data_IF_892359382344
#
_entry.id   IF_892359382344
#
_cell.length_a   1.000
_cell.length_b   1.000
_cell.length_c   1.000
_cell.angle_alpha   90.00
_cell.angle_beta   90.00
_cell.angle_gamma   90.00
#
_symmetry.space_group_name_H-M   'P 1'
#
loop_
_entity.id
_entity.type
_entity.pdbx_description
1 polymer ?
#
# COMPACT_ATOMS: atom_id res chain seq x y z
N UNK A 1 29.13 -18.32 6.02
CA UNK A 1 29.97 -18.39 5.03
C UNK A 1 29.92 -18.56 3.73
N UNK A 2 29.49 -19.98 3.03
CA UNK A 2 29.08 -20.54 1.50
C UNK A 2 28.32 -19.70 1.41
N UNK A 3 26.99 -18.85 1.70
CA UNK A 3 26.20 -17.83 0.88
C UNK A 3 26.72 -16.49 0.61
N UNK A 4 27.63 -16.07 1.52
CA UNK A 4 28.46 -15.28 1.48
C UNK A 4 29.35 -14.79 -0.03
N UNK A 5 29.87 -15.96 -0.02
CA UNK A 5 30.89 -16.45 -1.24
C UNK A 5 29.81 -16.37 -2.84
N UNK A 6 28.78 -16.98 -2.86
CA UNK A 6 28.27 -17.36 -3.68
C UNK A 6 27.63 -15.94 -3.73
N UNK A 7 27.14 -15.17 -3.26
CA UNK A 7 26.89 -13.55 -3.89
C UNK A 7 28.43 -12.70 -4.46
N UNK A 8 29.42 -12.98 -3.58
CA UNK A 8 30.44 -12.34 -3.72
C UNK A 8 30.91 -12.59 -5.84
N UNK A 9 30.83 -14.21 -5.75
CA UNK A 9 30.55 -14.79 -6.88
C UNK A 9 30.10 -14.35 -7.77
N UNK A 10 28.28 -13.97 -7.62
CA UNK A 10 27.13 -13.60 -8.32
C UNK A 10 27.34 -12.38 -8.84
N UNK A 11 27.95 -11.16 -7.93
CA UNK A 11 28.17 -9.84 -7.55
C UNK A 11 29.27 -10.17 -9.39
N UNK A 12 30.56 -11.00 -8.70
CA UNK A 12 31.92 -10.88 -9.49
C UNK A 12 31.53 -11.02 -11.30
N UNK A 13 30.03 -12.03 -11.54
CA UNK A 13 29.39 -12.54 -12.60
C UNK A 13 28.80 -11.98 -13.48
N UNK A 14 28.21 -11.37 -12.17
CA UNK A 14 27.39 -10.23 -13.25
C UNK A 14 28.14 -9.13 -13.51
N UNK A 15 29.12 -8.52 -13.01
CA UNK A 15 30.23 -7.67 -13.64
C UNK A 15 30.98 -7.96 -14.97
N UNK A 16 31.03 -9.42 -14.80
CA UNK A 16 31.96 -9.76 -15.63
C UNK A 16 30.86 -9.89 -17.12
N UNK A 17 29.58 -10.39 -16.98
CA UNK A 17 28.89 -10.04 -17.93
C UNK A 17 28.20 -8.71 -18.57
N UNK A 18 28.27 -8.01 -17.49
CA UNK A 18 28.12 -6.44 -18.06
C UNK A 18 29.24 -5.98 -18.42
N UNK A 19 30.51 -6.32 -18.61
CA UNK A 19 31.79 -6.20 -18.98
C UNK A 19 31.72 -6.88 -20.88
N UNK A 20 31.37 -8.03 -20.60
CA UNK A 20 31.51 -8.80 -21.60
C UNK A 20 30.30 -8.27 -22.73
N UNK A 21 28.80 -7.79 -22.36
CA UNK A 21 28.35 -7.79 -23.10
C UNK A 21 28.39 -6.07 -24.10
N UNK A 22 29.34 -5.41 -22.61
CA UNK A 22 29.84 -3.97 -23.61
C UNK A 22 30.98 -4.10 -24.53
N UNK A 23 31.39 -5.13 -24.75
CA UNK A 23 32.06 -5.17 -26.01
C UNK A 23 31.26 -5.58 -27.06
N UNK A 24 30.46 -6.98 -26.76
CA UNK A 24 29.87 -7.66 -27.63
C UNK A 24 29.01 -6.33 -28.32
N UNK A 25 28.30 -5.40 -27.86
CA UNK A 25 27.35 -4.55 -27.90
C UNK A 25 27.89 -3.63 -28.89
N UNK A 26 29.54 -3.43 -28.97
CA UNK A 26 30.15 -2.39 -30.07
C UNK A 26 30.47 -3.06 -31.23
N UNK A 27 30.43 -3.96 -31.24
CA UNK A 27 30.78 -4.85 -32.69
C UNK A 27 29.61 -5.48 -33.40
N UNK A 28 27.92 -5.21 -33.23
CA UNK A 28 26.94 -6.12 -33.52
C UNK A 28 25.68 -4.67 -33.30
N UNK A 29 25.15 -4.13 -34.71
CA UNK A 29 24.41 -3.54 -34.54
C UNK A 29 22.79 -3.93 -34.17
N UNK A 30 22.48 -4.32 -33.18
CA UNK A 30 21.68 -5.43 -32.31
C UNK A 30 21.50 -4.98 -31.26
N UNK A 31 21.53 -3.62 -30.82
CA UNK A 31 21.23 -3.37 -29.76
C UNK A 31 19.82 -3.58 -28.68
N UNK A 32 18.66 -3.43 -29.54
CA UNK A 32 17.13 -3.18 -28.55
C UNK A 32 16.52 -4.46 -28.32
N UNK A 33 17.28 -5.97 -29.15
CA UNK A 33 16.46 -7.61 -28.61
C UNK A 33 17.70 -7.75 -27.51
N UNK A 34 18.93 -7.40 -27.71
CA UNK A 34 19.71 -8.00 -26.73
C UNK A 34 20.15 -7.43 -25.42
N UNK A 35 19.46 -5.91 -25.00
CA UNK A 35 19.13 -5.15 -24.37
C UNK A 35 18.50 -5.71 -23.28
N UNK A 36 17.17 -5.99 -24.64
CA UNK A 36 15.99 -6.34 -23.77
C UNK A 36 15.62 -8.01 -22.98
N UNK A 37 16.82 -9.00 -23.62
CA UNK A 37 17.50 -10.19 -22.98
C UNK A 37 18.16 -10.34 -22.03
N UNK A 38 19.29 -9.20 -21.96
CA UNK A 38 20.18 -9.22 -21.02
C UNK A 38 19.32 -8.58 -19.53
N UNK A 39 18.36 -7.43 -19.63
CA UNK A 39 17.85 -6.44 -19.13
C UNK A 39 16.99 -7.64 -18.11
N UNK A 40 16.31 -8.80 -18.87
CA UNK A 40 15.11 -9.97 -18.23
C UNK A 40 16.05 -10.42 -17.47
N UNK A 41 16.96 -11.06 -17.90
CA UNK A 41 17.97 -12.09 -17.60
C UNK A 41 18.73 -11.40 -15.99
N UNK A 42 19.21 -10.36 -16.30
CA UNK A 42 19.87 -9.60 -15.11
C UNK A 42 18.57 -9.70 -13.98
N UNK A 43 17.23 -8.82 -14.56
CA UNK A 43 16.41 -8.86 -13.25
C UNK A 43 16.07 -10.24 -12.86
N UNK A 44 16.13 -11.20 -13.52
CA UNK A 44 15.25 -12.56 -13.12
C UNK A 44 15.88 -12.91 -12.57
N UNK A 45 17.66 -13.09 -12.25
CA UNK A 45 18.51 -13.70 -11.78
C UNK A 45 18.42 -12.42 -10.39
N UNK A 46 18.79 -11.13 -10.41
CA UNK A 46 18.27 -10.38 -9.64
C UNK A 46 17.54 -10.56 -8.69
N UNK A 47 16.10 -10.90 -8.72
CA UNK A 47 15.47 -10.94 -8.18
C UNK A 47 15.55 -12.56 -7.60
N UNK A 48 16.09 -13.64 -8.19
CA UNK A 48 16.31 -15.04 -7.98
C UNK A 48 17.60 -14.75 -6.50
N UNK A 49 18.54 -14.42 -6.88
CA UNK A 49 19.59 -14.52 -5.93
C UNK A 49 19.77 -13.40 -4.51
N UNK A 50 18.87 -11.93 -5.33
CA UNK A 50 19.10 -11.03 -4.13
C UNK A 50 17.66 -10.67 -2.96
N UNK A 51 16.78 -11.22 -4.08
CA UNK A 51 15.53 -10.91 -2.66
C UNK A 51 15.50 -11.70 -1.76
N UNK A 52 15.97 -13.08 -1.69
CA UNK A 52 15.79 -14.02 -0.62
C UNK A 52 16.70 -13.51 0.63
N UNK A 53 17.95 -12.81 0.03
CA UNK A 53 19.20 -12.56 1.10
C UNK A 53 18.85 -10.99 1.67
N UNK A 54 17.79 -10.41 1.17
CA UNK A 54 16.91 -9.05 1.65
C UNK A 54 16.25 -9.44 2.84
N UNK A 55 15.39 -10.61 2.45
CA UNK A 55 14.30 -10.72 3.17
C UNK A 55 15.06 -11.71 4.50
N UNK A 56 15.92 -12.17 4.61
CA UNK A 56 16.51 -13.01 5.75
C UNK A 56 17.62 -11.90 6.43
N UNK A 57 17.74 -10.66 5.42
CA UNK A 57 18.59 -9.30 6.22
C UNK A 57 17.85 -8.67 7.56
N UNK A 58 16.56 -8.41 6.84
CA UNK A 58 15.29 -8.29 7.61
C UNK A 58 14.74 -8.67 8.75
N UNK A 59 14.43 -10.15 8.52
CA UNK A 59 14.13 -11.18 9.57
C UNK A 59 15.07 -11.17 10.44
N UNK A 60 16.61 -11.04 10.29
CA UNK A 60 17.44 -11.31 11.37
C UNK A 60 17.47 -10.08 12.01
N UNK A 61 17.36 -8.94 11.23
CA UNK A 61 17.34 -8.04 11.88
C UNK A 61 16.73 -7.72 12.82
N UNK A 62 15.20 -8.04 12.83
CA UNK A 62 13.94 -8.18 13.54
C UNK A 62 14.31 -9.40 14.61
N UNK A 63 15.01 -10.18 14.48
CA UNK A 63 15.34 -11.27 15.53
C UNK A 63 16.11 -10.77 16.37
N UNK A 64 16.87 -9.74 16.02
CA UNK A 64 18.20 -9.49 17.03
C UNK A 64 17.82 -8.17 17.63
N UNK A 65 16.40 -7.69 17.49
CA UNK A 65 15.74 -6.71 19.11
C UNK A 65 16.36 -5.50 18.60
N UNK A 66 17.51 -5.53 17.67
CA UNK A 66 18.35 -4.37 18.07
C UNK A 66 18.15 -2.77 17.18
N UNK A 67 18.26 -1.55 18.23
CA UNK A 67 17.41 -0.24 17.69
C UNK A 67 17.21 -0.44 16.23
N UNK A 68 16.79 0.22 15.36
CA UNK A 68 16.61 0.85 13.94
C UNK A 68 17.05 2.46 14.39
N UNK A 69 18.44 2.38 13.26
CA UNK A 69 19.07 3.61 13.13
C UNK A 69 18.51 5.00 12.35
N UNK A 70 18.72 6.06 12.89
CA UNK A 70 17.80 6.92 11.82
C UNK A 70 19.40 7.82 11.69
N UNK A 71 19.11 8.65 10.02
CA UNK A 71 20.24 9.56 9.65
C UNK A 71 18.89 10.72 9.23
N UNK A 72 18.98 12.11 10.19
CA UNK A 72 18.27 13.10 9.68
C UNK A 72 19.29 13.52 8.48
N UNK A 73 17.96 14.25 8.00
CA UNK A 73 18.63 15.09 6.54
C UNK A 73 17.28 16.65 6.58
N UNK A 74 17.79 17.17 6.31
CA UNK A 74 16.42 18.95 6.19
C UNK A 74 17.00 19.24 4.29
N UNK A 75 15.27 18.74 3.38
CA UNK A 75 15.25 19.48 2.07
C UNK A 75 14.47 20.72 2.06
N UNK A 76 14.46 21.37 1.82
CA UNK A 76 14.18 22.53 0.94
C UNK A 76 13.02 22.34 -0.09
N UNK A 77 11.88 22.66 0.14
CA UNK A 77 10.78 22.23 -0.60
C UNK A 77 10.16 23.63 -1.80
N UNK A 78 9.71 23.37 -2.52
CA UNK A 78 9.01 24.68 -2.90
C UNK A 78 8.01 25.58 -1.86
N UNK A 79 7.98 26.79 -2.14
CA UNK A 79 6.98 28.08 -1.14
C UNK A 79 7.86 27.58 0.40
N UNK A 80 9.09 27.89 0.50
CA UNK A 80 10.31 27.47 1.67
C UNK A 80 9.75 26.78 2.04
N UNK A 81 9.04 25.52 1.98
CA UNK A 81 8.51 24.07 2.90
C UNK A 81 9.50 23.55 3.23
N UNK A 82 9.85 23.26 4.77
CA UNK A 82 10.79 22.50 5.38
C UNK A 82 10.14 20.95 5.25
N UNK A 83 10.98 19.95 4.51
CA UNK A 83 10.87 18.72 4.64
C UNK A 83 12.45 18.26 5.57
N UNK A 84 11.91 17.51 6.89
CA UNK A 84 12.32 17.24 7.85
C UNK A 84 12.45 15.40 7.11
N UNK A 85 13.34 14.81 7.04
CA UNK A 85 13.71 13.35 6.42
C UNK A 85 14.60 12.53 7.36
N UNK A 86 13.95 11.37 8.11
CA UNK A 86 14.39 10.72 8.99
C UNK A 86 14.86 8.96 7.94
N UNK A 87 16.24 9.15 7.31
CA UNK A 87 16.12 8.25 6.69
C UNK A 87 16.42 6.51 7.82
N UNK A 88 15.72 5.51 7.55
CA UNK A 88 15.69 4.24 8.10
C UNK A 88 16.80 3.54 7.79
N UNK A 89 18.04 3.39 8.54
CA UNK A 89 19.61 3.06 7.95
C UNK A 89 19.69 1.90 8.31
N UNK A 90 18.56 1.25 8.89
CA UNK A 90 18.38 -0.53 9.43
C UNK A 90 17.35 -1.13 9.37
N UNK A 91 16.78 -2.01 9.59
CA UNK A 91 15.20 -3.01 9.23
C UNK A 91 14.22 -2.73 8.25
N UNK A 92 14.77 -1.78 7.25
CA UNK A 92 13.91 -1.46 6.34
C UNK A 92 14.52 -1.58 4.65
N UNK A 93 15.09 -2.80 4.77
CA UNK A 93 15.08 -3.38 3.16
C UNK A 93 14.18 -3.67 2.33
N UNK A 94 13.65 -3.97 2.32
CA UNK A 94 12.84 -4.60 1.29
C UNK A 94 11.28 -3.74 0.94
N UNK A 95 10.86 -3.71 -0.16
CA UNK A 95 9.67 -2.18 -0.56
C UNK A 95 8.65 -3.31 -1.09
N UNK A 96 7.48 -2.93 -1.44
CA UNK A 96 6.26 -3.45 -1.91
C UNK A 96 5.90 -3.48 -3.32
N UNK A 97 6.14 -2.34 -3.92
CA UNK A 97 6.07 -1.37 -4.99
C UNK A 97 7.31 -1.55 -5.87
N UNK A 98 8.58 -1.30 -5.13
CA UNK A 98 10.12 -1.32 -5.40
C UNK A 98 10.79 -2.69 -4.57
N UNK A 99 11.96 -3.69 -4.98
CA UNK A 99 12.30 -4.40 -4.05
C UNK A 99 12.70 -3.77 -2.92
N UNK A 100 13.51 -2.20 -3.55
CA UNK A 100 14.14 -1.50 -2.43
C UNK A 100 14.09 0.04 -3.11
N UNK A 101 14.01 0.85 -2.19
CA UNK A 101 14.41 0.56 -0.69
C UNK A 101 12.65 0.21 -0.09
N UNK A 102 12.97 0.14 1.26
CA UNK A 102 11.72 -0.68 2.61
C UNK A 102 11.00 0.08 2.50
N UNK A 103 9.72 -0.28 2.51
CA UNK A 103 7.99 0.13 2.11
C UNK A 103 7.71 -0.09 4.28
N UNK A 104 6.52 0.48 4.56
CA UNK A 104 6.32 0.57 5.97
C UNK A 104 5.17 1.56 5.94
N UNK A 105 4.37 1.63 7.38
CA UNK A 105 3.20 2.04 7.75
C UNK A 105 3.77 2.65 9.18
N UNK A 106 3.28 3.83 9.56
CA UNK A 106 3.43 5.01 10.40
C UNK A 106 1.88 5.00 11.26
N UNK A 107 1.76 5.05 12.44
CA UNK A 107 0.92 5.34 13.81
C UNK A 107 1.46 5.74 14.88
N UNK A 108 0.30 6.36 15.42
CA UNK A 108 0.73 7.00 16.59
C UNK A 108 0.13 6.51 18.06
N UNK A 109 1.14 5.83 18.88
CA UNK A 109 -0.06 5.69 20.26
C UNK A 109 0.53 7.15 21.02
N UNK A 110 -0.38 7.59 21.32
CA UNK A 110 -0.10 8.94 22.54
C UNK A 110 0.69 9.71 21.92
N UNK A 111 1.57 10.21 22.26
CA UNK A 111 2.97 10.93 21.69
C UNK A 111 4.01 9.89 20.93
N UNK A 112 4.03 8.43 21.02
CA UNK A 112 5.24 7.91 20.48
C UNK A 112 4.46 7.27 19.14
N UNK A 113 5.64 7.54 17.93
CA UNK A 113 5.77 7.64 16.28
C UNK A 113 5.61 5.48 16.60
N UNK A 114 5.35 4.85 15.71
CA UNK A 114 5.18 3.38 15.66
C UNK A 114 5.81 3.45 13.91
N UNK A 115 6.12 2.53 13.74
CA UNK A 115 6.83 2.39 12.46
C UNK A 115 6.93 0.60 12.08
N UNK A 116 6.17 0.29 10.83
CA UNK A 116 6.17 -1.30 10.88
C UNK A 116 6.13 -1.33 9.50
N UNK A 117 7.32 -2.18 9.04
CA UNK A 117 7.97 -2.34 7.82
C UNK A 117 7.36 -3.65 7.22
N UNK A 118 7.26 -3.63 6.30
CA UNK A 118 6.34 -4.46 4.92
C UNK A 118 7.04 -6.13 5.65
N UNK A 119 7.70 -6.13 6.02
CA UNK A 119 7.97 -7.86 6.60
C UNK A 119 7.84 -7.97 8.04
N UNK A 120 7.17 -6.84 8.82
CA UNK A 120 6.90 -7.35 10.31
C UNK A 120 7.87 -6.71 11.24
N UNK A 121 8.95 -5.90 10.66
CA UNK A 121 9.79 -5.17 11.97
C UNK A 121 9.05 -4.12 12.70
N UNK A 122 8.43 -3.90 13.34
CA UNK A 122 8.09 -3.06 14.40
C UNK A 122 8.73 -2.65 15.46
N UNK A 123 8.78 -1.06 15.65
CA UNK A 123 9.69 -0.11 16.10
C UNK A 123 9.10 1.10 16.75
N UNK A 124 9.52 1.35 17.44
CA UNK A 124 8.42 3.38 18.08
C UNK A 124 9.35 3.89 18.54
N UNK A 125 9.02 5.42 18.46
CA UNK A 125 9.90 6.56 18.30
C UNK A 125 9.56 7.90 19.11
N UNK A 126 9.95 7.95 19.97
CA UNK A 126 8.94 9.01 21.19
C UNK A 126 9.66 10.62 20.60
N UNK A 127 10.39 10.85 20.01
CA UNK A 127 11.08 11.98 19.48
C UNK A 127 12.55 11.66 18.44
N UNK A 128 11.84 11.68 17.20
CA UNK A 128 12.55 11.84 16.16
C UNK A 128 13.77 12.24 15.64
N UNK A 129 13.73 13.53 16.59
CA UNK A 129 15.48 14.77 16.26
C UNK A 129 16.53 14.04 17.34
N UNK A 130 16.25 13.15 18.23
CA UNK A 130 17.03 12.79 19.25
C UNK A 130 17.12 11.01 19.46
N UNK A 131 16.47 10.61 19.27
CA UNK A 131 16.44 8.65 19.61
C UNK A 131 16.00 8.23 18.28
N UNK A 132 16.82 7.03 18.47
CA UNK A 132 16.65 5.88 17.54
C UNK A 132 15.12 5.19 17.54
N UNK A 133 14.86 4.67 16.65
CA UNK A 133 13.36 3.75 16.79
C UNK A 133 13.79 2.34 17.51
N UNK A 134 13.03 2.42 18.71
CA UNK A 134 13.15 1.18 19.66
C UNK A 134 12.72 0.02 19.19
N UNK A 135 12.82 -1.23 18.42
CA UNK A 135 12.37 -2.32 18.55
C UNK A 135 11.43 -3.09 19.49
N UNK A 136 10.31 -3.75 19.24
CA UNK A 136 9.26 -4.25 19.87
C UNK A 136 9.04 -5.94 18.90
N UNK A 137 9.38 -6.37 20.33
CA UNK A 137 8.91 -7.98 19.52
C UNK A 137 7.96 -8.42 19.69
N UNK A 138 8.03 -8.81 18.27
CA UNK A 138 6.48 -9.70 17.78
C UNK A 138 6.12 -10.73 17.36
N UNK A 139 5.08 -11.37 16.53
CA UNK A 139 4.79 -13.00 16.62
C UNK A 139 4.27 -12.71 14.72
N UNK A 140 4.06 -11.67 14.27
CA UNK A 140 3.78 -12.06 13.21
C UNK A 140 4.45 -12.67 11.79
N UNK A 141 5.45 -13.27 12.14
CA UNK A 141 6.33 -13.84 11.14
C UNK A 141 5.34 -15.43 11.17
N UNK A 142 4.27 -15.62 12.48
CA UNK A 142 4.00 -16.75 12.57
C UNK A 142 2.49 -16.52 11.28
N UNK A 143 2.15 -15.91 10.92
CA UNK A 143 0.70 -15.49 10.39
C UNK A 143 1.70 -15.16 8.48
N UNK A 144 2.51 -14.18 8.48
CA UNK A 144 3.10 -13.99 7.46
C UNK A 144 4.75 -13.81 7.35
N UNK A 145 5.16 -14.77 6.99
CA UNK A 145 6.79 -14.70 7.19
C UNK A 145 7.81 -15.42 5.85
N UNK A 146 9.19 -15.51 5.96
CA UNK A 146 9.77 -15.49 4.71
C UNK A 146 9.24 -16.60 3.86
N UNK A 147 8.81 -17.87 3.98
CA UNK A 147 7.90 -18.97 3.03
C UNK A 147 7.16 -17.66 2.07
N UNK A 148 6.04 -17.06 2.45
CA UNK A 148 4.97 -16.45 1.51
C UNK A 148 6.10 -15.20 1.36
N UNK A 149 6.78 -14.53 1.45
CA UNK A 149 7.68 -13.12 1.01
C UNK A 149 8.98 -13.63 0.04
N UNK A 150 9.32 -15.25 -0.24
CA UNK A 150 10.07 -16.21 -1.32
C UNK A 150 8.76 -16.46 -2.40
N UNK A 151 7.76 -16.39 -2.35
CA UNK A 151 6.69 -16.49 -3.18
C UNK A 151 6.58 -15.18 -4.30
N UNK A 152 6.50 -14.06 -3.29
CA UNK A 152 6.82 -13.16 -4.27
C UNK A 152 7.30 -11.76 -3.17
N UNK A 153 8.03 -10.73 -3.60
CA UNK A 153 7.89 -9.68 -2.53
C UNK A 153 6.88 -8.89 -2.61
N UNK A 154 5.71 -9.00 -3.65
CA UNK A 154 4.49 -8.46 -3.52
C UNK A 154 3.90 -8.78 -2.22
N UNK A 155 4.19 -9.71 -1.69
CA UNK A 155 3.22 -10.37 -0.42
C UNK A 155 3.90 -9.61 0.75
N UNK A 156 2.98 -9.08 1.76
CA UNK A 156 3.23 -7.90 2.40
C UNK A 156 2.42 -7.92 3.34
N UNK A 157 3.03 -7.08 4.54
CA UNK A 157 2.04 -6.20 5.43
C UNK A 157 1.58 -4.52 4.48
N UNK A 158 0.38 -4.55 4.58
CA UNK A 158 -0.63 -3.98 4.01
C UNK A 158 -0.98 -2.38 4.71
N UNK A 159 -1.01 -2.58 5.69
CA UNK A 159 -1.49 -1.63 6.93
C UNK A 159 -1.11 -1.63 8.37
N UNK A 160 -0.66 -0.69 8.99
CA UNK A 160 -0.47 -0.62 10.28
C UNK A 160 -1.83 0.74 10.88
N UNK A 161 -2.75 0.49 11.89
CA UNK A 161 -3.24 1.34 12.58
C UNK A 161 -3.30 0.62 14.38
N UNK A 162 -3.17 2.06 14.63
CA UNK A 162 -2.98 2.30 16.59
C UNK A 162 -4.16 3.25 16.74
N UNK A 163 -5.09 2.38 17.63
CA UNK A 163 -6.37 2.96 18.32
C UNK A 163 -6.46 2.52 19.59
N UNK A 164 -7.09 3.52 20.63
CA UNK A 164 -7.29 3.26 21.76
C UNK A 164 -6.79 2.11 22.55
N UNK A 165 -5.33 1.82 22.70
CA UNK A 165 -4.37 1.24 23.11
C UNK A 165 -4.18 -0.31 22.43
N UNK A 166 -5.06 -0.61 21.21
CA UNK A 166 -5.02 -1.67 20.59
C UNK A 166 -4.01 -1.17 19.03
N UNK A 167 -3.44 -2.59 18.79
CA UNK A 167 -2.34 -2.30 17.45
C UNK A 167 -3.26 -3.43 16.36
N UNK A 168 -3.79 -2.64 15.50
CA UNK A 168 -4.00 -3.58 14.30
C UNK A 168 -3.26 -3.70 13.00
N UNK A 169 -2.86 -4.66 12.26
CA UNK A 169 -1.86 -4.76 11.31
C UNK A 169 -2.52 -5.85 10.51
N UNK A 170 -3.01 -5.61 8.72
CA UNK A 170 -3.63 -6.07 7.76
C UNK A 170 -2.31 -6.50 6.96
N UNK A 171 -2.38 -7.68 6.54
CA UNK A 171 -1.37 -8.40 5.38
C UNK A 171 -2.25 -9.24 4.32
N UNK A 172 -1.09 -9.87 3.58
CA UNK A 172 -1.72 -10.91 2.31
C UNK A 172 -1.46 -12.36 2.73
N UNK A 173 -2.39 -12.75 3.40
CA UNK A 173 -2.43 -14.36 4.03
C UNK A 173 -2.68 -15.23 3.11
N UNK A 174 -1.80 -16.12 3.25
CA UNK A 174 -2.10 -17.67 2.20
C UNK A 174 -2.70 -18.61 3.22
N UNK A 175 -4.09 -18.10 2.80
CA UNK A 175 -5.25 -19.06 3.27
C UNK A 175 -4.94 -20.63 3.99
N UNK A 176 -4.39 -21.00 2.38
CA UNK A 176 -3.61 -22.60 1.76
C UNK A 176 -3.26 -22.30 0.94
N UNK A 177 -2.16 -23.39 0.53
CA UNK A 177 -1.81 -23.75 -0.92
C UNK A 177 -2.39 -22.83 -2.13
N UNK A 178 -1.76 -21.67 -2.70
CA UNK A 178 -2.18 -20.99 -3.73
C UNK A 178 -3.75 -20.46 -3.40
N UNK A 179 -3.47 -20.30 -2.34
CA UNK A 179 -5.06 -18.95 -1.87
C UNK A 179 -4.87 -18.22 -1.31
N UNK A 180 -4.74 -17.21 -1.88
CA UNK A 180 -4.32 -15.80 -1.10
C UNK A 180 -5.89 -14.44 -1.34
N UNK A 181 -5.81 -13.90 0.43
CA UNK A 181 -6.33 -13.07 0.55
C UNK A 181 -5.88 -11.97 1.29
N UNK A 182 -6.47 -11.09 1.89
CA UNK A 182 -6.28 -9.72 2.69
C UNK A 182 -6.68 -10.17 3.87
N UNK A 183 -6.01 -10.42 5.45
CA UNK A 183 -6.21 -10.76 6.74
C UNK A 183 -5.97 -9.36 7.84
N UNK A 184 -6.24 -9.41 8.76
CA UNK A 184 -6.23 -8.67 9.86
C UNK A 184 -6.17 -9.07 10.79
N UNK A 185 -4.81 -8.82 12.10
CA UNK A 185 -4.38 -9.27 13.05
C UNK A 185 -4.34 -8.14 13.88
N UNK A 186 -4.56 -8.40 15.46
CA UNK A 186 -5.07 -7.21 16.32
C UNK A 186 -3.94 -7.95 17.71
N UNK A 187 -3.58 -7.08 18.53
CA UNK A 187 -3.26 -7.15 20.06
C UNK A 187 -3.60 -5.80 20.33
N UNK A 188 -3.13 -6.12 22.32
CA UNK A 188 -2.92 -4.99 22.97
C UNK A 188 -1.18 -4.12 22.68
N UNK A 189 -1.33 -2.73 23.07
CA UNK A 189 0.14 -1.99 22.37
C UNK A 189 0.99 -2.56 23.92
N UNK A 190 1.93 -3.09 23.37
CA UNK A 190 3.15 -3.13 24.57
C UNK A 190 4.68 -2.54 23.69
N UNK A 191 4.98 -2.09 24.85
CA UNK A 191 6.54 -1.67 23.91
C UNK A 191 7.54 -2.30 24.39
N UNK A 192 7.16 -3.51 24.65
CA UNK A 192 8.67 -4.80 24.78
C UNK A 192 8.17 -5.79 24.29
N UNK A 193 6.89 -6.38 23.95
CA UNK A 193 6.49 -7.41 23.38
C UNK A 193 5.15 -7.18 22.98
N UNK A 194 5.12 -7.83 21.54
CA UNK A 194 3.44 -7.57 21.20
C UNK A 194 2.65 -8.81 20.62
N UNK A 195 2.32 -9.90 21.26
CA UNK A 195 1.20 -11.07 20.70
C UNK A 195 0.38 -10.69 19.87
N UNK A 196 0.24 -10.47 18.62
CA UNK A 196 -0.93 -10.74 17.71
C UNK A 196 -1.71 -12.03 17.65
N UNK A 197 -2.37 -11.67 17.70
CA UNK A 197 -4.05 -12.55 17.80
C UNK A 197 -4.88 -12.07 16.03
N UNK A 198 -5.16 -13.58 15.36
CA UNK A 198 -6.00 -12.94 14.26
C UNK A 198 -7.13 -13.01 14.27
N UNK A 199 -7.18 -11.51 14.19
CA UNK A 199 -9.02 -10.63 14.31
C UNK A 199 -9.72 -11.44 13.42
N UNK A 200 -9.23 -11.17 11.79
CA UNK A 200 -10.21 -11.48 10.79
C UNK A 200 -9.10 -11.91 9.69
N UNK A 201 -9.68 -13.56 8.99
CA UNK A 201 -9.38 -14.04 8.05
C UNK A 201 -10.27 -14.24 7.34
N UNK A 202 -10.71 -14.57 5.62
CA UNK A 202 -11.94 -14.70 5.43
C UNK A 202 -11.47 -16.08 4.54
N UNK A 203 -12.76 -16.35 4.49
CA UNK A 203 -13.39 -18.06 4.24
C UNK A 203 -12.81 -18.40 2.44
N UNK A 204 -12.79 -17.23 1.70
CA UNK A 204 -12.91 -17.27 0.00
C UNK A 204 -11.15 -16.75 -0.29
N UNK A 205 -10.73 -17.18 -1.40
CA UNK A 205 -9.17 -16.23 -1.59
C UNK A 205 -9.18 -16.20 -3.14
N UNK A 206 -8.36 -15.71 -3.69
CA UNK A 206 -8.00 -15.65 -4.91
C UNK A 206 -6.82 -16.54 -5.18
N UNK A 207 -7.31 -17.92 -6.18
CA UNK A 207 -5.92 -18.48 -6.27
C UNK A 207 -5.06 -17.35 -7.34
N UNK A 208 -3.35 -17.66 -6.96
CA UNK A 208 -2.60 -16.99 -7.31
C UNK A 208 -1.86 -17.48 -9.10
N UNK A 209 -2.37 -18.46 -9.23
CA UNK A 209 -2.05 -19.61 -10.70
C UNK A 209 -3.51 -20.30 -11.41
N UNK A 210 -4.46 -20.44 -10.64
CA UNK A 210 -5.70 -20.80 -11.57
C UNK A 210 -7.07 -19.92 -10.66
N UNK A 211 -7.18 -18.78 -11.64
CA UNK A 211 -8.03 -18.43 -11.80
C UNK A 211 -8.61 -17.75 -12.77
N UNK A 212 -9.93 -17.67 -12.91
CA UNK A 212 -10.95 -16.97 -14.14
C UNK A 212 -10.01 -16.37 -15.01
N UNK A 213 -9.36 -15.08 -14.65
CA UNK A 213 -8.86 -14.19 -15.19
C UNK A 213 -7.19 -14.82 -15.56
N UNK A 214 -6.77 -15.40 -15.15
CA UNK A 214 -5.48 -15.79 -14.97
C UNK A 214 -4.31 -14.58 -14.68
N UNK A 215 -5.12 -13.84 -14.10
CA UNK A 215 -4.07 -12.41 -13.45
C UNK A 215 -4.42 -12.80 -12.18
N UNK A 216 -3.41 -12.25 -11.22
CA UNK A 216 -3.28 -12.31 -9.81
C UNK A 216 -1.79 -11.14 -9.69
N UNK A 217 -2.17 -9.96 -8.84
CA UNK A 217 -1.68 -9.11 -8.71
C UNK A 217 -1.78 -9.17 -6.89
N UNK A 218 -0.67 -9.39 -6.10
CA UNK A 218 -0.33 -9.07 -4.46
C UNK A 218 -0.47 -8.09 -4.15
N UNK A 219 0.00 -7.08 -5.05
CA UNK A 219 -0.24 -5.51 -4.72
C UNK A 219 -1.36 -5.12 -4.42
N UNK A 220 -2.48 -5.41 -5.42
CA UNK A 220 -4.17 -4.95 -5.72
C UNK A 220 -4.67 -5.99 -4.45
N UNK A 221 -4.44 -5.65 -3.38
CA UNK A 221 -5.18 -6.21 -2.17
C UNK A 221 -5.83 -5.25 -1.49
N UNK A 222 -5.71 -4.25 -1.49
CA UNK A 222 -6.04 -3.26 -0.85
C UNK A 222 -4.97 -3.42 0.86
N UNK A 223 -6.23 -3.44 2.19
CA UNK A 223 -5.80 -3.77 2.97
C UNK A 223 -5.24 -2.37 4.18
N UNK A 224 -6.04 -1.35 4.00
CA UNK A 224 -6.10 0.12 4.59
C UNK A 224 -7.26 -0.25 5.62
N UNK A 225 -7.11 0.43 6.97
CA UNK A 225 -7.75 0.41 8.29
C UNK A 225 -7.78 1.53 8.78
N UNK A 226 -9.24 1.71 9.61
CA UNK A 226 -9.52 2.84 10.16
C UNK A 226 -10.49 2.48 10.81
N UNK A 227 -10.38 3.27 12.27
CA UNK A 227 -11.64 3.34 12.92
C UNK A 227 -12.84 4.19 12.87
N UNK A 228 -13.91 3.44 13.17
CA UNK A 228 -15.12 3.79 13.29
C UNK A 228 -16.10 4.31 14.42
N UNK A 229 -15.15 3.45 15.07
CA UNK A 229 -15.53 3.29 16.74
C UNK A 229 -14.66 3.25 17.15
N UNK A 230 -14.71 2.53 18.16
CA UNK A 230 -14.10 1.68 19.56
C UNK A 230 -14.37 -0.07 19.33
N UNK A 231 -15.31 -0.21 18.98
CA UNK A 231 -15.31 -1.53 18.43
C UNK A 231 -15.55 -2.04 17.24
N UNK A 232 -15.56 -1.05 16.30
CA UNK A 232 -15.60 -1.11 14.80
C UNK A 232 -14.66 -0.63 13.95
N UNK A 233 -14.01 -1.00 12.72
CA UNK A 233 -12.54 -1.06 12.53
C UNK A 233 -12.95 -1.19 10.87
N UNK A 234 -12.95 0.00 9.80
CA UNK A 234 -12.70 -0.54 8.27
C UNK A 234 -11.52 -1.25 7.89
N UNK A 235 -11.88 -2.22 6.97
CA UNK A 235 -10.40 -2.57 6.47
C UNK A 235 -11.31 -3.06 5.05
N UNK A 236 -10.54 -2.57 3.84
CA UNK A 236 -10.19 -2.19 2.54
C UNK A 236 -9.78 -3.81 1.89
N UNK A 237 -10.54 -4.28 0.83
CA UNK A 237 -10.11 -5.34 0.22
C UNK A 237 -10.04 -5.12 -1.10
N UNK A 238 -8.69 -5.35 -1.83
CA UNK A 238 -8.75 -5.17 -3.32
C UNK A 238 -8.90 -6.66 -4.38
N UNK A 239 -9.20 -6.48 -5.82
CA UNK A 239 -10.18 -7.41 -6.22
C UNK A 239 -9.10 -8.74 -6.45
N UNK A 240 -7.02 -8.39 -6.22
CA UNK A 240 -6.27 -8.86 -6.84
C UNK A 240 -6.27 -9.85 -8.31
N UNK A 241 -6.67 -8.72 -9.15
CA UNK A 241 -7.30 -9.19 -10.42
C UNK A 241 -8.26 -10.09 -10.46
N UNK A 242 -8.95 -10.92 -9.79
CA UNK A 242 -10.06 -11.59 -9.57
C UNK A 242 -11.28 -10.76 -10.06
N UNK A 243 -11.24 -9.89 -11.25
CA UNK A 243 -12.23 -8.56 -11.42
C UNK A 243 -13.61 -8.97 -10.89
N UNK A 244 -14.12 -9.33 -11.37
CA UNK A 244 -15.52 -9.98 -11.48
C UNK A 244 -15.92 -10.52 -9.93
N UNK A 245 -15.35 -10.71 -9.08
CA UNK A 245 -15.45 -10.67 -7.82
C UNK A 245 -15.70 -8.95 -6.89
N UNK A 246 -15.70 -8.33 -7.84
CA UNK A 246 -15.91 -6.93 -6.99
C UNK A 246 -17.43 -6.78 -7.48
N UNK A 247 -17.72 -7.07 -8.36
CA UNK A 247 -19.18 -6.93 -8.37
C UNK A 247 -20.50 -7.88 -7.82
N UNK A 248 -19.67 -9.36 -7.09
CA UNK A 248 -19.75 -10.30 -6.70
C UNK A 248 -20.66 -9.66 -5.44
N UNK A 249 -22.10 -9.99 -4.89
CA UNK A 249 -22.20 -9.50 -3.68
C UNK A 249 -21.66 -10.31 -2.76
N UNK A 250 -22.07 -11.52 -2.85
CA UNK A 250 -21.28 -12.48 -1.72
C UNK A 250 -19.84 -12.50 -1.45
N UNK A 251 -18.67 -12.35 -2.38
CA UNK A 251 -17.52 -11.92 -2.36
C UNK A 251 -17.15 -10.56 -1.32
N UNK A 252 -16.12 -10.84 -0.68
CA UNK A 252 -15.16 -9.52 0.04
C UNK A 252 -14.12 -9.19 -0.38
N UNK A 253 -14.11 -9.56 -1.77
CA UNK A 253 -13.04 -9.07 -2.95
C UNK A 253 -13.51 -7.96 -3.66
N UNK A 254 -12.76 -6.72 -3.25
CA UNK A 254 -13.13 -5.48 -4.11
C UNK A 254 -14.30 -4.97 -3.48
N UNK A 255 -14.12 -5.11 -2.04
CA UNK A 255 -15.21 -4.31 -0.65
C UNK A 255 -14.75 -3.17 0.01
N UNK A 256 -15.18 -2.58 0.68
CA UNK A 256 -14.37 -1.79 2.13
C UNK A 256 -15.56 -2.64 3.36
N UNK A 257 -14.83 -3.32 3.99
CA UNK A 257 -15.45 -4.06 5.26
C UNK A 257 -15.96 -3.48 6.29
N UNK A 258 -16.22 -3.79 7.23
CA UNK A 258 -16.79 -3.31 8.60
C UNK A 258 -16.89 -4.43 9.82
N UNK A 259 -15.45 -4.25 10.00
CA UNK A 259 -15.23 -5.18 11.32
C UNK A 259 -15.68 -5.06 13.03
N UNK A 260 -16.16 -5.70 13.61
CA UNK A 260 -16.63 -5.78 14.73
C UNK A 260 -15.44 -6.56 15.76
N UNK A 261 -14.44 -5.79 16.28
CA UNK A 261 -13.55 -6.45 16.78
C UNK A 261 -13.88 -7.15 18.36
N UNK A 262 -14.99 -7.34 18.82
CA UNK A 262 -15.30 -7.73 19.86
C UNK A 262 -16.28 -9.38 19.73
N UNK A 263 -17.35 -9.10 18.54
CA UNK A 263 -17.54 -10.61 18.34
C UNK A 263 -17.00 -11.42 16.74
N UNK A 264 -15.83 -10.51 16.56
CA UNK A 264 -15.04 -10.57 15.61
C UNK A 264 -16.07 -10.71 13.77
N UNK A 265 -17.39 -10.24 13.94
CA UNK A 265 -18.37 -10.50 12.87
C UNK A 265 -17.65 -9.42 11.60
N UNK A 266 -18.35 -9.22 10.47
CA UNK A 266 -18.04 -7.82 9.02
C UNK A 266 -19.09 -8.24 8.92
N UNK A 267 -19.20 -6.51 7.97
CA UNK A 267 -20.55 -6.40 6.94
C UNK A 267 -19.72 -5.74 6.01
N UNK A 268 -19.90 -5.56 4.85
CA UNK A 268 -19.94 -5.27 3.70
C UNK A 268 -20.72 -3.98 3.36
N UNK A 269 -19.95 -2.71 3.25
CA UNK A 269 -20.33 -1.75 3.75
C UNK A 269 -20.21 -0.63 2.26
N UNK A 270 -19.45 -1.03 1.20
CA UNK A 270 -19.59 -0.76 0.02
C UNK A 270 -18.65 -1.54 -0.82
N UNK A 271 -18.82 -1.82 -2.05
CA UNK A 271 -18.50 -2.49 -3.12
C UNK A 271 -18.42 -1.95 -4.43
N UNK A 272 -17.59 -2.58 -5.59
CA UNK A 272 -17.18 -2.47 -7.02
C UNK A 272 -15.88 -1.50 -6.76
N UNK A 273 -15.09 -1.86 -6.37
CA UNK A 273 -13.86 -1.39 -5.71
C UNK A 273 -12.63 -2.28 -6.76
N UNK A 274 -11.50 -1.31 -6.81
CA UNK A 274 -10.48 -2.24 -7.50
C UNK A 274 -9.55 -2.15 -6.69
N UNK A 275 -8.74 -1.44 -5.87
CA UNK A 275 -7.66 -1.26 -5.12
C UNK A 275 -7.43 -0.47 -4.26
N UNK A 276 -8.28 -0.16 -2.89
CA UNK A 276 -8.78 1.07 -2.11
C UNK A 276 -7.07 1.09 -1.84
N UNK A 277 -6.77 1.89 -1.23
CA UNK A 277 -5.31 2.30 -0.47
C UNK A 277 -5.28 3.29 0.41
N UNK A 278 -6.58 3.95 0.53
CA UNK A 278 -6.43 5.24 1.92
C UNK A 278 -8.03 5.42 2.55
N UNK A 279 -7.99 5.80 3.74
CA UNK A 279 -9.57 5.43 3.62
C UNK A 279 -9.49 6.78 5.19
N UNK A 280 -10.56 7.22 4.93
CA UNK A 280 -10.37 8.39 6.52
C UNK A 280 -12.34 8.87 6.72
N UNK A 281 -12.18 8.00 7.81
CA UNK A 281 -13.84 8.47 8.52
C UNK A 281 -14.27 9.67 9.22
N UNK A 282 -15.01 11.14 8.51
CA UNK A 282 -15.31 11.77 8.38
C UNK A 282 -16.36 12.02 9.48
N UNK A 283 -16.23 11.57 11.11
CA UNK A 283 -17.58 11.50 11.95
C UNK A 283 -18.29 12.59 11.97
N UNK A 284 -17.63 13.66 11.91
CA UNK A 284 -18.46 15.06 11.97
C UNK A 284 -19.52 15.14 10.99
N UNK A 285 -19.24 14.52 9.76
CA UNK A 285 -19.91 15.22 8.58
C UNK A 285 -20.62 13.51 8.02
N UNK A 286 -20.46 12.59 9.14
CA UNK A 286 -20.83 11.40 8.58
C UNK A 286 -20.83 10.83 6.75
N UNK A 287 -19.28 10.58 6.65
CA UNK A 287 -19.15 9.90 5.65
C UNK A 287 -17.85 9.10 5.89
N UNK A 288 -17.16 8.37 4.36
CA UNK A 288 -15.77 7.58 4.50
C UNK A 288 -15.66 7.94 3.33
N UNK A 289 -14.13 8.77 3.23
CA UNK A 289 -13.54 9.34 2.28
C UNK A 289 -12.66 7.60 1.84
N UNK A 290 -12.61 7.24 0.72
CA UNK A 290 -12.16 5.67 0.01
C UNK A 290 -11.14 6.61 -1.51
N UNK A 291 -9.68 6.07 -1.01
CA UNK A 291 -8.78 6.50 -2.57
C UNK A 291 -8.11 5.00 -2.93
N UNK A 292 -8.26 4.68 -4.13
CA UNK A 292 -7.81 3.81 -4.44
C UNK A 292 -7.21 3.91 -6.27
N UNK A 293 -6.63 2.92 -6.41
CA UNK A 293 -5.68 2.74 -7.60
C UNK A 293 -6.65 2.46 -8.44
N UNK A 294 -7.20 3.41 -9.90
CA UNK A 294 -7.55 2.42 -11.19
C UNK A 294 -6.55 1.84 -11.96
N UNK A 295 -7.11 1.25 -12.84
CA UNK A 295 -6.19 0.94 -14.07
C UNK A 295 -4.73 1.53 -15.01
N UNK A 296 -4.92 1.72 -15.78
CA UNK A 296 -3.77 2.71 -16.71
C UNK A 296 -4.56 3.86 -16.56
N UNK A 297 -4.21 5.13 -15.61
CA UNK A 297 -5.76 5.92 -15.42
C UNK A 297 -6.10 5.61 -14.26
N UNK A 298 -7.34 6.53 -13.88
CA UNK A 298 -8.11 6.42 -13.56
C UNK A 298 -8.06 6.28 -11.73
N UNK A 299 -7.26 6.72 -11.10
CA UNK A 299 -6.74 6.38 -9.37
C UNK A 299 -8.18 7.21 -8.87
N UNK A 300 -8.45 6.91 -7.77
CA UNK A 300 -10.28 7.55 -7.61
C UNK A 300 -10.11 8.14 -6.26
N UNK A 301 -10.79 9.23 -5.74
CA UNK A 301 -11.38 9.63 -4.90
C UNK A 301 -12.56 9.46 -4.40
N UNK A 302 -13.19 8.36 -3.95
CA UNK A 302 -14.89 7.71 -3.55
C UNK A 302 -15.06 8.40 -2.01
N UNK A 303 -16.63 8.88 -2.03
CA UNK A 303 -17.47 8.98 -1.30
C UNK A 303 -18.43 8.21 -0.55
N UNK A 304 -18.30 7.57 0.64
CA UNK A 304 -19.08 6.82 0.81
C UNK A 304 -20.20 7.11 1.88
N UNK A 305 -21.43 7.13 1.64
CA UNK A 305 -22.10 7.80 2.56
C UNK A 305 -22.78 6.78 3.86
N UNK A 306 -22.55 7.14 5.26
CA UNK A 306 -22.65 6.02 6.03
C UNK A 306 -24.17 6.09 6.18
N UNK A 307 -24.68 7.23 6.26
CA UNK A 307 -26.53 7.14 6.35
C UNK A 307 -27.02 6.31 5.55
N UNK A 308 -26.02 6.02 4.39
CA UNK A 308 -26.96 5.17 3.13
C UNK A 308 -26.57 3.73 3.26
N UNK A 309 -25.68 3.40 4.40
CA UNK A 309 -25.44 1.74 4.43
C UNK A 309 -26.77 1.06 5.24
N UNK A 310 -27.30 0.95 4.33
CA UNK A 310 -28.95 0.04 5.13
C UNK A 310 -28.92 -1.31 4.68
N UNK A 311 -29.93 -2.33 5.47
CA UNK A 311 -29.39 -3.78 4.89
C UNK A 311 -30.26 -4.42 3.62
N UNK A 312 -29.60 -4.72 3.06
CA UNK A 312 -30.07 -5.46 1.87
C UNK A 312 -29.30 -4.04 0.66
N UNK A 313 -28.99 -3.03 0.96
CA UNK A 313 -28.34 -2.24 -0.33
C UNK A 313 -26.95 -2.08 0.47
N UNK A 314 -26.47 -1.68 -0.79
CA UNK A 314 -24.75 -1.68 -0.79
C UNK A 314 -23.99 -0.86 -1.97
N UNK A 315 -23.36 0.51 -1.23
CA UNK A 315 -23.14 1.23 -2.46
C UNK A 315 -21.85 0.77 -3.37
N UNK A 316 -22.40 1.02 -4.43
CA UNK A 316 -21.67 0.05 -5.48
C UNK A 316 -20.95 1.32 -6.71
N UNK A 317 -19.50 1.64 -6.88
CA UNK A 317 -18.51 2.38 -7.22
C UNK A 317 -18.12 1.59 -8.49
N UNK A 318 -18.51 0.80 -9.09
CA UNK A 318 -18.79 0.11 -10.38
C UNK A 318 -17.32 -0.51 -11.03
N UNK A 319 -16.34 -0.63 -10.16
CA UNK A 319 -15.41 -1.74 -10.96
C UNK A 319 -15.76 -2.83 -10.96
N UNK A 320 -15.44 -3.83 -12.13
CA UNK A 320 -14.63 -3.44 -13.23
C UNK A 320 -14.99 -2.80 -14.34
N UNK A 321 -16.94 -2.73 -14.20
CA UNK A 321 -17.96 -1.87 -15.59
C UNK A 321 -17.51 -1.03 -15.72
N UNK A 322 -17.09 0.04 -14.79
CA UNK A 322 -17.01 1.50 -15.04
C UNK A 322 -15.62 1.97 -14.54
N UNK A 323 -14.24 3.01 -15.05
CA UNK A 323 -13.22 3.05 -14.30
C UNK A 323 -13.14 4.17 -15.93
N UNK A 324 -12.68 5.77 -15.23
CA UNK A 324 -12.14 6.74 -16.05
C UNK A 324 -10.65 6.31 -16.82
N UNK A 325 -10.16 5.22 -15.87
CA UNK A 325 -9.25 4.27 -16.34
C UNK A 325 -9.04 3.75 -17.72
N UNK A 326 -8.06 2.90 -18.24
CA UNK A 326 -8.05 2.00 -19.31
C UNK A 326 -7.09 0.58 -18.99
N UNK A 327 -7.68 -0.28 -19.87
CA UNK A 327 -6.89 -1.78 -19.84
C UNK A 327 -5.61 -1.29 -19.66
N UNK A 328 -4.60 -1.93 -19.12
CA UNK A 328 -3.44 -1.62 -19.40
C UNK A 328 -2.73 -2.24 -21.23
N UNK A 329 -1.99 -1.43 -21.75
CA UNK A 329 -1.66 -1.65 -22.92
C UNK A 329 -2.96 -1.83 -24.20
N UNK A 330 -3.75 -1.11 -23.52
CA UNK A 330 -5.08 -0.22 -24.37
C UNK A 330 -5.84 -1.18 -25.33
N UNK A 331 -6.82 -0.99 -26.15
CA UNK A 331 -7.77 -2.21 -27.22
C UNK A 331 -6.70 -2.43 -28.41
N UNK A 332 -5.96 -3.64 -27.94
CA UNK A 332 -5.54 -4.39 -29.28
C UNK A 332 -5.84 -5.67 -28.63
N UNK A 333 -5.93 -6.93 -29.85
CA UNK A 333 -6.15 -7.87 -30.13
C UNK A 333 -6.36 -8.96 -28.85
N UNK A 334 -5.40 -8.89 -27.94
CA UNK A 334 -4.41 -9.66 -26.74
C UNK A 334 -5.40 -9.24 -25.63
N UNK A 335 -6.12 -8.01 -25.95
CA UNK A 335 -6.91 -7.82 -24.69
C UNK A 335 -8.44 -7.47 -25.24
N UNK A 336 -8.84 -7.93 -26.54
CA UNK A 336 -10.02 -7.94 -27.03
C UNK A 336 -10.98 -8.69 -25.93
N UNK A 337 -10.78 -10.08 -25.66
CA UNK A 337 -11.81 -10.24 -24.60
C UNK A 337 -11.64 -9.92 -23.22
N UNK A 338 -10.59 -9.37 -22.80
CA UNK A 338 -10.38 -8.61 -21.23
C UNK A 338 -11.63 -7.74 -21.39
N UNK A 339 -11.85 -6.65 -22.92
CA UNK A 339 -12.47 -5.50 -22.38
C UNK A 339 -14.40 -6.35 -23.17
N UNK A 340 -14.32 -7.41 -23.43
CA UNK A 340 -15.79 -7.81 -23.32
C UNK A 340 -16.53 -8.70 -22.28
N UNK A 341 -15.06 -8.84 -21.24
CA UNK A 341 -15.54 -8.88 -20.18
C UNK A 341 -15.93 -7.91 -19.06
N UNK A 342 -14.91 -6.98 -18.99
CA UNK A 342 -14.74 -5.60 -18.26
C UNK A 342 -14.23 -4.86 -19.26
N UNK A 343 -15.49 -3.75 -19.58
CA UNK A 343 -15.59 -2.70 -20.47
C UNK A 343 -14.68 -1.44 -20.55
N UNK A 344 -15.43 -1.41 -19.10
CA UNK A 344 -14.43 0.01 -18.36
C UNK A 344 -15.12 1.22 -18.96
N UNK A 345 -16.31 1.24 -18.95
CA UNK A 345 -16.99 2.48 -19.40
C UNK A 345 -16.63 3.54 -18.34
N UNK A 346 -16.88 4.70 -19.53
CA UNK A 346 -16.13 5.97 -18.59
C UNK A 346 -16.47 7.10 -17.70
N UNK A 347 -18.06 6.58 -17.49
CA UNK A 347 -19.01 6.70 -16.47
C UNK A 347 -19.55 6.07 -15.57
N UNK A 348 -19.64 6.40 -14.26
CA UNK A 348 -19.95 5.44 -13.32
C UNK A 348 -21.44 5.31 -13.20
N UNK A 349 -22.06 6.90 -13.70
CA UNK A 349 -23.29 7.24 -13.44
C UNK A 349 -24.48 6.68 -14.49
N UNK A 350 -24.10 6.73 -15.71
CA UNK A 350 -24.63 5.89 -17.02
C UNK A 350 -24.73 4.43 -16.73
N UNK A 351 -24.15 4.15 -16.15
CA UNK A 351 -24.19 2.53 -15.77
C UNK A 351 -24.91 2.31 -14.57
N UNK A 352 -25.49 3.49 -13.53
CA UNK A 352 -25.92 2.97 -12.49
C UNK A 352 -25.08 2.70 -11.37
N UNK A 353 -23.81 3.37 -11.09
CA UNK A 353 -22.83 3.30 -10.24
C UNK A 353 -22.65 4.58 -9.74
N UNK A 354 -22.20 4.66 -8.26
CA UNK A 354 -21.88 5.97 -7.89
C UNK A 354 -20.44 6.76 -8.24
N UNK A 355 -20.54 7.96 -8.92
CA UNK A 355 -19.39 8.87 -9.45
C UNK A 355 -18.26 8.64 -8.02
N UNK A 356 -17.22 8.86 -8.65
CA UNK A 356 -15.74 9.27 -7.72
C UNK A 356 -16.37 10.98 -7.28
N UNK A 357 -15.90 11.37 -6.16
CA UNK A 357 -15.54 12.30 -6.26
C UNK A 357 -14.68 13.13 -7.22
N UNK A 358 -13.61 12.83 -7.26
CA UNK A 358 -12.31 12.63 -8.82
C UNK A 358 -11.54 11.36 -8.90
N UNK A 359 -11.76 11.70 -10.50
CA UNK A 359 -10.52 10.97 -11.05
C UNK A 359 -9.45 11.33 -11.43
N UNK A 360 -7.98 10.25 -11.47
CA UNK A 360 -7.02 10.77 -12.02
C UNK A 360 -6.60 10.22 -13.41
N UNK A 361 -6.55 11.01 -14.28
CA UNK A 361 -6.10 10.46 -15.07
C UNK A 361 -4.74 11.02 -15.69
N UNK A 362 -3.24 11.33 -15.94
CA UNK A 362 -2.82 9.74 -15.43
C UNK A 362 -2.97 9.45 -14.40
N UNK A 363 -2.85 8.49 -13.89
CA UNK A 363 -2.87 7.12 -12.52
C UNK A 363 -1.37 7.65 -11.93
N UNK A 364 -1.86 8.86 -10.42
CA UNK A 364 -1.47 9.37 -9.95
C UNK A 364 -0.17 8.10 -8.93
N UNK A 365 -1.04 7.17 -8.33
CA UNK A 365 -0.47 6.17 -7.76
C UNK A 365 -1.19 6.67 -6.21
N UNK A 366 -2.46 6.98 -6.04
CA UNK A 366 -2.70 7.46 -4.88
C UNK A 366 -2.79 6.27 -3.75
N UNK A 367 -2.72 7.21 -2.43
CA UNK A 367 -2.44 5.91 -1.56
C UNK A 367 -3.32 6.33 -0.08
N UNK A 368 -2.51 6.80 0.91
CA UNK A 368 -3.48 7.46 1.86
C UNK A 368 -3.82 9.35 1.91
N UNK A 369 -5.04 9.22 2.36
CA UNK A 369 -5.99 10.25 2.97
C UNK A 369 -6.32 10.60 4.62
N UNK A 370 -6.18 11.76 4.46
CA UNK A 370 -6.34 12.45 5.83
C UNK A 370 -7.05 13.91 6.37
N UNK A 371 -7.91 14.22 7.08
CA UNK A 371 -8.21 15.26 7.15
C UNK A 371 -7.42 16.42 7.84
N UNK A 372 -7.48 17.40 7.91
CA UNK A 372 -6.88 18.42 8.08
C UNK A 372 -7.21 19.19 9.36
N UNK A 373 -8.03 20.63 8.68
CA UNK A 373 -9.07 21.05 9.69
C UNK A 373 -10.22 21.34 8.81
N UNK A 374 -11.46 21.31 9.53
CA UNK A 374 -12.56 21.74 8.71
C UNK A 374 -13.18 20.70 8.33
N UNK A 375 -13.07 21.22 6.87
CA UNK A 375 -13.43 20.63 5.52
C UNK A 375 -12.04 20.43 4.52
N UNK A 376 -10.96 20.56 5.26
CA UNK A 376 -9.99 20.43 4.47
C UNK A 376 -9.06 18.81 4.45
N UNK A 377 -8.80 18.49 3.18
CA UNK A 377 -7.96 17.25 3.39
C UNK A 377 -6.67 16.97 2.12
N UNK A 378 -5.83 15.79 2.45
CA UNK A 378 -5.41 15.90 1.78
C UNK A 378 -4.88 14.81 1.73
N UNK A 379 -4.12 14.30 0.66
CA UNK A 379 -3.95 12.78 -0.19
C UNK A 379 -2.42 12.67 -0.45
N UNK A 380 -1.95 11.85 -0.31
CA UNK A 380 -0.54 11.61 -0.66
C UNK A 380 -0.80 10.55 -2.61
N UNK A 381 0.47 10.38 -3.09
CA UNK A 381 0.31 9.74 -3.65
C UNK A 381 1.97 9.16 -4.14
N UNK A 382 1.95 8.11 -4.51
CA UNK A 382 3.23 6.76 -4.52
C UNK A 382 3.86 7.46 -6.23
N UNK A 383 2.72 7.64 -7.63
CA UNK A 383 3.60 7.54 -8.79
C UNK A 383 4.10 9.36 -8.96
N UNK A 384 3.12 10.14 -8.59
CA UNK A 384 3.30 11.91 -8.67
C UNK A 384 4.11 12.32 -7.68
N UNK A 385 4.64 11.12 -6.71
CA UNK A 385 5.14 12.01 -5.79
C UNK A 385 4.86 13.68 -4.76
N UNK A 386 3.55 13.77 -5.03
CA UNK A 386 2.90 14.91 -4.38
C UNK A 386 1.85 14.65 -3.45
N UNK A 387 1.43 16.27 -2.59
CA UNK A 387 0.36 16.01 -1.78
C UNK A 387 -0.70 16.69 -2.82
N UNK A 388 -2.05 16.29 -2.56
CA UNK A 388 -2.95 16.61 -3.05
C UNK A 388 -3.68 16.99 -1.62
N UNK A 389 -4.17 18.84 -1.90
CA UNK A 389 -4.80 19.19 -0.84
C UNK A 389 -6.23 19.63 -1.45
N UNK A 390 -7.47 19.51 -1.22
CA UNK A 390 -8.52 19.92 -1.09
C UNK A 390 -9.52 20.56 0.13
N UNK A 391 -10.69 20.96 -0.45
CA UNK A 391 -11.40 21.38 0.23
C UNK A 391 -12.97 20.64 0.02
N UNK A 392 -14.09 20.00 0.74
CA UNK A 392 -15.22 19.94 0.31
C UNK A 392 -16.38 20.64 0.73
N UNK A 393 -16.99 21.60 -0.20
CA UNK A 393 -18.09 21.70 -0.25
C UNK A 393 -19.33 21.34 0.55
N UNK A 394 -20.15 22.08 1.28
CA UNK A 394 -21.87 21.98 1.62
C UNK A 394 -22.39 20.82 0.78
N UNK A 395 -22.03 20.68 -1.14
CA UNK A 395 -22.90 19.56 -1.40
C UNK A 395 -21.46 18.47 -1.33
N UNK A 396 -20.55 18.52 -0.54
CA UNK A 396 -19.68 17.38 -0.70
C UNK A 396 -18.82 17.53 -2.08
N UNK A 397 -18.65 18.85 -2.35
CA UNK A 397 -18.05 18.33 -3.68
C UNK A 397 -16.72 19.08 -3.92
N UNK A 398 -15.59 18.87 -4.43
CA UNK A 398 -14.19 18.84 -4.37
C UNK A 398 -14.10 20.73 -4.90
N UNK A 399 -12.98 21.11 -4.35
CA UNK A 399 -12.82 22.83 -4.19
C UNK A 399 -11.41 22.59 -3.76
N UNK A 400 -10.70 23.69 -4.48
CA UNK A 400 -9.08 24.18 -4.10
C UNK A 400 -8.55 22.81 -4.25
N UNK A 401 -8.56 22.09 -5.27
CA UNK A 401 -7.43 21.16 -5.12
C UNK A 401 -6.03 21.36 -5.54
N UNK A 402 -5.34 21.62 -5.13
CA UNK A 402 -4.02 21.80 -4.80
C UNK A 402 -3.15 21.30 -5.18
N UNK A 403 -1.83 21.04 -5.88
CA UNK A 403 -1.03 19.63 -4.96
C UNK A 403 0.54 20.86 -5.02
N UNK A 404 1.36 19.79 -4.12
CA UNK A 404 2.45 19.87 -3.77
C UNK A 404 3.65 19.22 -3.81
N UNK A 405 4.78 19.34 -4.32
CA UNK A 405 5.78 18.39 -4.42
C UNK A 405 6.24 18.05 -3.73
N UNK A 406 7.12 16.82 -3.10
CA UNK A 406 7.41 16.15 -2.34
C UNK A 406 8.66 15.46 -2.79
N UNK A 407 8.51 14.87 -3.85
CA UNK A 407 9.94 14.27 -4.73
C UNK A 407 10.06 13.05 -3.79
N UNK A 408 9.02 12.39 -3.27
CA UNK A 408 9.10 10.84 -2.87
C UNK A 408 7.27 10.22 -2.99
N UNK A 409 7.88 9.18 -3.28
CA UNK A 409 6.79 8.19 -3.16
C UNK A 409 6.24 8.34 -1.63
N UNK A 410 4.82 8.52 -1.78
CA UNK A 410 4.29 8.56 -0.36
C UNK A 410 3.25 7.74 0.12
N UNK A 411 3.63 6.54 0.60
CA UNK A 411 2.48 5.52 1.06
C UNK A 411 1.88 5.17 2.07
N UNK A 412 1.89 6.17 2.96
CA UNK A 412 0.95 6.18 4.46
C UNK A 412 1.37 7.80 5.22
N UNK A 413 0.32 8.48 5.69
CA UNK A 413 0.48 10.22 5.93
C UNK A 413 -0.74 10.09 7.19
N UNK A 414 0.09 10.77 8.22
CA UNK A 414 -0.63 11.00 9.13
C UNK A 414 -0.77 12.47 9.18
N UNK A 415 -1.65 12.74 10.08
CA UNK A 415 -1.82 14.84 10.44
C UNK A 415 -1.92 14.60 11.97
N UNK A 416 -0.83 15.24 12.75
CA UNK A 416 -1.13 15.59 14.34
C UNK A 416 -0.41 16.58 14.35
N UNK A 417 -1.19 17.40 14.93
CA UNK A 417 -0.53 19.16 15.81
C UNK A 417 0.14 19.94 14.87
N UNK A 418 -0.93 19.75 13.75
CA UNK A 418 -0.31 20.94 12.31
C UNK A 418 0.91 20.56 11.38
N UNK A 419 1.24 18.70 11.83
CA UNK A 419 2.59 18.50 11.07
C UNK A 419 2.17 17.64 10.41
N UNK A 420 1.97 17.09 9.12
CA UNK A 420 2.22 15.78 8.16
C UNK A 420 3.34 14.72 8.46
N UNK A 421 2.87 13.53 8.73
CA UNK A 421 3.99 12.51 9.12
C UNK A 421 3.67 11.94 7.67
N UNK A 422 4.92 11.18 7.08
CA UNK A 422 4.59 10.34 5.84
C UNK A 422 5.81 9.62 5.92
N UNK A 423 5.42 8.27 5.52
CA UNK A 423 6.26 7.08 4.92
C UNK A 423 6.37 7.30 3.55
N UNK A 424 7.92 7.60 3.23
CA UNK A 424 8.59 7.57 2.03
C UNK A 424 9.52 6.35 1.22
N UNK A 425 8.62 6.00 0.13
CA UNK A 425 9.34 4.53 -0.08
C UNK A 425 10.66 4.87 -1.34
N UNK A 426 11.27 6.02 -1.83
CA UNK A 426 12.10 6.08 -2.22
C UNK A 426 13.70 5.66 -1.03
N UNK A 427 13.38 5.85 -0.39
CA UNK A 427 14.50 6.33 0.67
C UNK A 427 14.13 5.64 2.02
N UNK A 428 13.29 5.01 2.40
CA UNK A 428 12.91 4.11 3.45
C UNK A 428 13.05 5.07 4.41
N UNK A 429 11.77 6.10 4.49
CA UNK A 429 12.35 7.31 5.64
C UNK A 429 11.18 7.85 5.85
N UNK A 430 10.52 8.35 7.24
CA UNK A 430 10.01 9.15 8.08
C UNK A 430 10.34 10.48 7.09
N UNK A 431 8.90 11.14 6.90
CA UNK A 431 8.77 12.79 6.42
C UNK A 431 8.06 13.17 7.14
N UNK A 432 8.62 14.22 7.79
CA UNK A 432 7.76 15.50 8.63
C UNK A 432 7.42 16.94 7.63
N UNK A 433 6.39 17.79 7.21
CA UNK A 433 5.96 18.94 6.60
C UNK A 433 5.27 19.83 7.88
N UNK A 434 5.60 20.69 8.46
CA UNK A 434 4.93 21.86 8.91
C UNK A 434 3.85 22.74 8.76
N UNK A 435 2.57 22.20 8.33
CA UNK A 435 1.70 22.93 7.56
C UNK A 435 1.68 24.51 8.61
N UNK A 436 1.27 25.48 8.12
CA UNK A 436 1.35 26.66 8.98
C UNK A 436 -0.06 26.82 9.07
N UNK A 437 -0.44 27.74 9.94
CA UNK A 437 -1.66 28.19 9.76
C UNK A 437 -1.98 29.59 9.37
N UNK A 438 -2.51 29.53 7.82
CA UNK A 438 -2.90 30.50 6.98
C UNK A 438 -3.94 29.76 6.92
#
# INVERSE_FOLDING_TARGET
>A
MKKLLRLKFLILFASLLTVSSYFILKQNNVENIYRITLRNFIKNNFVKYVTPFLFEKEINKKESLTDTTLKKKTVELSNNKILKKYKLTSGFYTGISKLFAGSGYIDFEKNNLFVLSSRGLLAFNSNLDNNNFKQIKNNIDDYIGLKQFEKSYKFSIKDLLINNGKIYVSYTEEIKEDCWNTSLLYADVNYKKIKFERLFSPKECVHSSRNLDQEFEARQSGGRIFPMSDNQILLTIGDYRARHLAQNKESINGKVLLINNVDKTYKIISMGHRNPQGLFFDKQNNFILETEHGPQGGDEINLIEVSKIKKGTIQNYGWPIASAGEHYGGKVDKNLDKYKKYPLHKSHLNYGFIEPLKSFVPSIGISEIVKLKQNKYVVSSLKANKLYFFELDKNKMIKNLNEFAVNERIRDLKYKNNILYMFMENSASIGTIVLNNK
#
